data_IF_224611363837
#
_entry.id   IF_224611363837
#
_cell.length_a   1.000
_cell.length_b   1.000
_cell.length_c   1.000
_cell.angle_alpha   90.00
_cell.angle_beta   90.00
_cell.angle_gamma   90.00
#
_symmetry.space_group_name_H-M   'P 1'
#
loop_
_entity.id
_entity.type
_entity.pdbx_description
1 polymer ?
#
# COMPACT_ATOMS: atom_id res chain seq x y z
N UNK A 1 6.43 -18.10 13.24
CA UNK A 1 5.61 -18.42 12.84
C UNK A 1 5.19 -18.51 11.28
N UNK A 2 5.09 -19.75 10.60
CA UNK A 2 4.68 -19.86 9.44
C UNK A 2 3.98 -20.69 9.52
N UNK A 3 2.74 -20.49 8.46
CA UNK A 3 2.19 -21.93 8.27
C UNK A 3 2.71 -22.63 6.83
N UNK A 4 2.29 -24.25 7.26
CA UNK A 4 3.08 -25.02 6.98
C UNK A 4 1.21 -26.06 5.88
N UNK A 5 2.19 -25.80 4.68
CA UNK A 5 0.87 -26.33 3.53
C UNK A 5 0.45 -27.32 3.67
N UNK A 6 0.74 -28.36 4.82
CA UNK A 6 0.21 -29.68 4.89
C UNK A 6 -0.33 -30.08 6.65
N UNK A 7 -0.58 -28.99 7.40
CA UNK A 7 -1.02 -28.75 8.76
C UNK A 7 -2.38 -29.26 8.68
N UNK A 8 -3.24 -28.65 7.82
CA UNK A 8 -5.02 -29.40 7.98
C UNK A 8 -5.26 -28.70 8.51
N UNK A 9 -5.60 -27.31 8.87
CA UNK A 9 -5.73 -25.73 9.44
C UNK A 9 -6.43 -25.16 8.33
N UNK A 10 -7.68 -24.70 8.54
CA UNK A 10 -8.01 -23.62 7.06
C UNK A 10 -7.73 -23.39 6.69
N UNK A 11 -6.94 -23.46 5.46
CA UNK A 11 -6.03 -22.80 4.61
C UNK A 11 -7.05 -22.12 3.94
N UNK A 12 -7.89 -20.85 4.00
CA UNK A 12 -8.22 -20.00 3.37
C UNK A 12 -7.13 -19.37 2.33
N UNK A 13 -6.81 -19.64 1.08
CA UNK A 13 -5.67 -19.25 0.73
C UNK A 13 -6.43 -18.05 -0.40
N UNK A 14 -6.38 -16.66 -0.64
CA UNK A 14 -6.99 -15.63 -0.97
C UNK A 14 -5.52 -15.29 -2.22
N UNK A 15 -6.53 -15.59 -3.42
CA UNK A 15 -5.35 -15.52 -4.42
C UNK A 15 -5.73 -14.19 -5.02
N UNK A 16 -4.48 -13.36 -4.90
CA UNK A 16 -4.54 -11.66 -5.28
C UNK A 16 -4.76 -11.34 -6.22
N UNK A 17 -3.84 -12.44 -6.96
CA UNK A 17 -4.04 -11.98 -8.81
C UNK A 17 -4.44 -13.30 -9.52
N UNK A 18 -5.43 -12.83 -10.49
CA UNK A 18 -5.35 -13.90 -11.46
C UNK A 18 -4.95 -13.64 -12.93
N UNK A 19 -3.75 -13.03 -12.81
CA UNK A 19 -3.04 -12.90 -14.13
C UNK A 19 -1.62 -13.63 -13.90
N UNK A 20 -1.21 -14.17 -15.06
CA UNK A 20 0.44 -14.52 -14.93
C UNK A 20 1.30 -14.08 -14.95
N UNK A 21 1.11 -12.96 -13.90
CA UNK A 21 2.47 -11.91 -14.02
C UNK A 21 2.52 -12.21 -12.32
N UNK A 22 4.25 -12.69 -12.14
CA UNK A 22 4.61 -12.57 -10.77
C UNK A 22 4.55 -10.88 -10.15
N UNK A 23 3.73 -11.33 -9.05
CA UNK A 23 3.99 -9.95 -8.14
C UNK A 23 4.51 -9.84 -6.69
N UNK A 24 5.07 -9.00 -6.15
CA UNK A 24 5.61 -9.03 -4.96
C UNK A 24 4.54 -8.37 -4.04
N UNK A 25 4.03 -8.53 -3.13
CA UNK A 25 3.08 -7.59 -2.31
C UNK A 25 4.04 -7.34 -0.54
N UNK A 26 3.65 -5.69 -0.66
CA UNK A 26 4.04 -5.01 0.93
C UNK A 26 5.73 -4.84 0.53
N UNK A 27 6.16 -5.20 -0.32
CA UNK A 27 7.60 -4.81 -0.30
C UNK A 27 8.16 -6.27 0.55
N UNK A 28 9.81 -5.60 0.47
CA UNK A 28 11.04 -6.75 1.07
C UNK A 28 11.30 -6.38 2.38
N UNK A 29 10.28 -5.36 3.13
CA UNK A 29 10.43 -5.15 4.55
C UNK A 29 9.27 -5.26 5.50
N UNK A 30 9.04 -6.38 6.54
CA UNK A 30 7.79 -6.74 6.60
C UNK A 30 7.25 -5.47 7.53
N UNK A 31 7.44 -4.81 8.28
CA UNK A 31 7.31 -3.61 8.73
C UNK A 31 6.19 -2.59 8.25
N UNK A 32 6.46 -2.46 6.24
CA UNK A 32 5.54 -1.85 5.84
C UNK A 32 4.39 -2.03 4.56
N UNK A 33 4.69 -3.45 4.63
CA UNK A 33 3.85 -3.99 3.80
C UNK A 33 2.10 -4.14 3.76
N UNK A 34 2.01 -4.66 5.00
CA UNK A 34 0.81 -4.99 5.15
C UNK A 34 0.49 -3.87 6.42
N UNK A 35 -1.38 -3.45 6.01
CA UNK A 35 -1.62 -2.41 6.79
C UNK A 35 -3.49 -2.68 7.13
N UNK A 36 -3.55 -3.49 7.94
CA UNK A 36 -5.35 -3.08 8.21
C UNK A 36 -6.16 -2.59 8.81
N UNK A 37 -7.24 -1.87 8.37
CA UNK A 37 -8.21 -1.18 8.90
C UNK A 37 -8.16 -1.18 10.26
N UNK A 38 -8.73 0.20 10.97
CA UNK A 38 -9.19 -0.08 12.41
C UNK A 38 -10.19 -0.63 12.44
N UNK A 39 -10.67 -0.50 12.27
CA UNK A 39 -12.13 -1.56 11.86
C UNK A 39 -12.14 -3.11 11.81
N UNK A 40 -10.95 -3.60 11.16
CA UNK A 40 -10.56 -4.52 11.02
C UNK A 40 -11.92 -5.41 10.04
N UNK A 41 -12.17 -4.98 8.81
CA UNK A 41 -13.27 -5.14 7.65
C UNK A 41 -11.81 -5.20 6.55
N UNK A 42 -10.89 -4.28 6.55
CA UNK A 42 -10.13 -4.25 5.46
C UNK A 42 -8.69 -4.32 5.49
N UNK A 43 -7.86 -4.95 4.90
CA UNK A 43 -6.14 -5.04 4.51
C UNK A 43 -5.61 -4.06 3.23
N UNK A 44 -4.82 -3.15 3.50
CA UNK A 44 -4.35 -2.58 2.52
C UNK A 44 -3.13 -2.64 2.29
N UNK A 45 -2.43 -3.09 0.97
CA UNK A 45 -0.95 -3.44 0.27
C UNK A 45 -1.03 -2.58 -0.99
N UNK A 46 0.89 -2.70 -0.70
CA UNK A 46 1.13 -2.40 -2.44
C UNK A 46 1.29 -3.58 -3.06
N UNK A 47 0.92 -3.86 -4.53
CA UNK A 47 1.46 -4.49 -5.22
C UNK A 47 2.44 -4.23 -6.18
N UNK A 48 3.63 -5.03 -6.61
CA UNK A 48 4.86 -4.46 -7.29
C UNK A 48 4.84 -5.55 -8.19
N UNK A 49 4.93 -5.36 -9.96
CA UNK A 49 4.98 -6.23 -10.84
C UNK A 49 6.60 -6.67 -10.98
N UNK A 50 6.74 -7.78 -10.98
CA UNK A 50 8.44 -8.38 -11.17
C UNK A 50 8.27 -8.62 -12.67
N UNK A 51 9.38 -7.71 -12.88
CA UNK A 51 9.55 -7.50 -14.49
C UNK A 51 10.65 -8.61 -14.57
N UNK A 52 11.61 -9.15 -14.08
CA UNK A 52 12.43 -10.10 -14.29
C UNK A 52 12.83 -11.01 -13.42
N UNK A 53 14.57 -11.13 -13.27
CA UNK A 53 14.95 -12.30 -12.36
C UNK A 53 15.77 -11.81 -11.42
N UNK A 54 15.95 -10.63 -11.22
CA UNK A 54 16.62 -10.13 -9.96
C UNK A 54 15.57 -9.50 -9.35
N UNK A 55 14.95 -10.10 -8.27
CA UNK A 55 13.73 -9.44 -8.14
C UNK A 55 13.64 -8.01 -6.81
N UNK A 56 15.06 -7.67 -6.85
CA UNK A 56 14.89 -6.59 -5.70
C UNK A 56 15.52 -5.24 -6.93
N UNK A 57 15.99 -5.89 -7.91
CA UNK A 57 15.84 -4.30 -9.08
C UNK A 57 14.48 -4.18 -10.16
N UNK A 58 14.30 -5.68 -10.65
CA UNK A 58 13.38 -5.91 -11.57
C UNK A 58 11.92 -5.79 -11.26
N UNK A 59 11.68 -4.31 -11.00
CA UNK A 59 10.49 -4.22 -10.35
C UNK A 59 9.32 -3.40 -11.04
N UNK A 60 8.57 -3.43 -11.53
CA UNK A 60 7.18 -2.77 -12.02
C UNK A 60 7.07 -1.04 -10.92
N UNK A 61 5.90 -0.36 -11.09
CA UNK A 61 5.29 0.65 -10.43
C UNK A 61 4.39 -0.15 -9.53
N UNK A 62 4.69 0.46 -8.04
CA UNK A 62 3.84 -0.19 -7.30
C UNK A 62 2.54 0.29 -7.16
N UNK A 63 1.10 -0.43 -6.79
CA UNK A 63 0.06 0.25 -7.01
C UNK A 63 -1.10 -0.42 -5.62
N UNK A 64 -1.87 0.32 -5.26
CA UNK A 64 -2.48 0.32 -4.04
C UNK A 64 -3.45 -0.46 -4.22
N UNK A 65 -3.26 -1.54 -3.24
CA UNK A 65 -4.41 -2.59 -3.69
C UNK A 65 -5.53 -2.93 -1.77
N UNK A 66 -6.82 -3.04 -1.92
CA UNK A 66 -7.23 -3.13 -0.74
C UNK A 66 -8.53 -4.44 -0.82
N UNK A 67 -7.83 -5.68 0.28
CA UNK A 67 -8.74 -6.37 0.24
C UNK A 67 -9.97 -5.63 1.37
N UNK A 68 -11.07 -6.24 1.04
CA UNK A 68 -11.89 -7.20 1.76
C UNK A 68 -12.11 -8.36 3.12
N UNK A 69 -12.05 -8.47 4.06
CA UNK A 69 -11.31 -9.51 4.74
C UNK A 69 -12.71 -10.31 4.53
N UNK A 70 -13.94 -10.08 4.78
CA UNK A 70 -15.09 -10.84 4.64
C UNK A 70 -15.22 -11.22 3.69
N UNK A 71 -15.24 -10.46 2.53
CA UNK A 71 -15.43 -11.71 0.92
C UNK A 71 -14.56 -11.89 0.06
N UNK A 72 -13.01 -11.11 0.49
CA UNK A 72 -12.23 -11.74 -0.50
C UNK A 72 -11.79 -10.92 -1.05
N UNK A 73 -12.63 -9.96 -1.57
CA UNK A 73 -12.40 -8.99 -2.77
C UNK A 73 -11.28 -8.20 -2.55
N UNK A 74 -10.56 -8.11 -3.91
CA UNK A 74 -9.07 -7.43 -4.15
C UNK A 74 -10.17 -5.83 -4.88
N UNK A 75 -9.87 -4.73 -4.60
CA UNK A 75 -9.66 -2.84 -5.13
C UNK A 75 -8.52 -2.73 -4.98
N UNK A 76 -8.42 -2.65 -6.84
CA UNK A 76 -7.29 -1.76 -6.71
C UNK A 76 -7.47 -0.30 -7.40
N UNK A 77 -6.72 0.61 -6.59
CA UNK A 77 -6.37 1.94 -7.11
C UNK A 77 -5.38 2.63 -8.05
N UNK A 78 -5.97 2.68 -9.14
CA UNK A 78 -5.13 2.79 -10.50
C UNK A 78 -4.53 4.20 -10.57
N UNK A 79 -4.88 4.88 -9.83
CA UNK A 79 -4.77 7.02 -10.60
C UNK A 79 -3.29 7.42 -9.73
N UNK A 80 -2.62 6.50 -8.56
CA UNK A 80 -1.53 6.62 -8.28
C UNK A 80 -0.61 5.08 -8.55
N UNK A 81 0.69 5.17 -8.80
CA UNK A 81 1.58 4.19 -8.67
C UNK A 81 2.77 4.95 -8.88
N UNK A 82 3.94 4.34 -8.10
CA UNK A 82 5.22 4.69 -8.16
C UNK A 82 6.00 4.03 -7.81
N UNK A 83 7.06 4.25 -8.37
CA UNK A 83 8.81 3.21 -8.63
C UNK A 83 9.40 3.98 -7.40
N UNK A 84 8.89 5.12 -6.63
CA UNK A 84 10.06 5.57 -5.66
C UNK A 84 9.88 4.34 -4.71
N UNK A 85 11.03 4.05 -3.84
CA UNK A 85 11.46 3.32 -3.27
C UNK A 85 11.19 1.75 -3.57
N UNK A 86 10.82 1.90 -4.86
CA UNK A 86 11.09 -0.06 -5.09
C UNK A 86 12.31 -0.70 -4.49
N UNK A 87 12.46 -1.84 -3.66
CA UNK A 87 11.01 -2.76 -3.49
C UNK A 87 10.43 -2.87 -2.50
N UNK A 88 11.00 -1.64 -1.87
CA UNK A 88 10.21 -1.45 -0.13
C UNK A 88 9.15 0.00 -0.73
N UNK A 89 8.04 0.01 -0.72
CA UNK A 89 6.96 1.22 -1.12
C UNK A 89 6.62 1.97 -0.10
N UNK A 90 6.39 3.38 0.15
CA UNK A 90 5.38 3.71 1.28
C UNK A 90 4.87 3.40 2.08
N UNK A 91 4.58 3.47 3.75
CA UNK A 91 4.18 2.94 4.56
C UNK A 91 2.45 3.45 4.34
N UNK A 92 1.61 2.78 4.71
CA UNK A 92 0.16 2.93 4.77
C UNK A 92 -0.17 2.77 6.29
N UNK A 93 -1.08 4.27 6.19
CA UNK A 93 -1.47 4.38 7.65
C UNK A 93 -3.27 4.74 7.54
N UNK A 94 -4.11 3.99 7.58
CA UNK A 94 -4.89 4.19 7.68
C UNK A 94 -5.84 5.63 8.95
N UNK A 95 -6.70 6.65 8.24
CA UNK A 95 -7.64 7.01 9.30
C UNK A 95 -8.81 6.24 10.49
N UNK A 96 -8.81 6.59 11.38
CA UNK A 96 -9.26 6.35 12.63
C UNK A 96 -10.80 5.51 12.08
N UNK A 97 -11.39 6.14 11.37
CA UNK A 97 -12.86 6.10 10.81
C UNK A 97 -12.42 4.91 9.59
N UNK A 98 -11.41 4.25 8.88
CA UNK A 98 -11.54 3.59 7.97
C UNK A 98 -11.83 3.95 6.89
N UNK A 99 -11.92 4.85 6.52
CA UNK A 99 -12.60 5.54 4.62
C UNK A 99 -11.58 5.88 4.10
N UNK A 100 -10.39 6.49 4.87
CA UNK A 100 -9.00 6.99 3.89
C UNK A 100 -7.62 6.19 4.03
N UNK A 101 -6.45 6.62 3.43
CA UNK A 101 -5.38 5.55 3.68
C UNK A 101 -4.47 6.77 3.37
N UNK A 102 -3.51 7.33 3.98
CA UNK A 102 -2.43 8.13 3.88
C UNK A 102 -1.25 7.22 3.92
N UNK A 103 -0.24 7.87 3.09
CA UNK A 103 1.37 7.95 3.26
C UNK A 103 1.73 8.95 2.24
N UNK A 104 3.19 8.99 2.57
CA UNK A 104 3.83 9.81 1.98
C UNK A 104 4.91 9.38 0.22
N UNK A 105 4.58 10.28 0.09
CA UNK A 105 5.72 10.07 -1.83
C UNK A 105 6.02 11.45 -2.40
N UNK A 106 7.05 11.08 -2.90
CA UNK A 106 7.41 11.65 -4.36
C UNK A 106 6.55 11.80 -5.46
N UNK A 107 5.73 12.96 -5.45
CA UNK A 107 4.89 12.89 -6.84
C UNK A 107 5.68 13.27 -7.85
N UNK A 108 5.32 12.42 -9.41
CA UNK A 108 5.99 12.65 -10.45
C UNK A 108 5.36 14.05 -10.63
N UNK A 109 6.62 15.02 -11.50
CA UNK A 109 6.66 15.71 -12.03
C UNK A 109 6.01 17.15 -10.91
N UNK A 110 6.09 16.64 -10.00
CA UNK A 110 5.52 17.93 -8.45
C UNK A 110 7.40 18.17 -7.74
N UNK A 111 7.44 19.65 -8.10
CA UNK A 111 8.82 20.19 -7.44
C UNK A 111 8.40 20.42 -6.46
N UNK A 112 7.95 20.22 -4.80
CA UNK A 112 7.79 20.71 -4.01
C UNK A 112 8.56 19.23 -2.96
N UNK A 113 8.99 17.74 -3.78
CA UNK A 113 9.65 16.76 -3.10
C UNK A 113 8.19 16.21 -2.98
N UNK A 114 8.72 15.40 -1.70
CA UNK A 114 7.88 14.54 -0.73
C UNK A 114 6.68 15.05 -0.82
N UNK A 115 5.54 14.63 -0.48
CA UNK A 115 3.65 14.64 -0.20
C UNK A 115 3.19 13.97 0.87
N UNK A 116 2.51 14.01 1.34
CA UNK A 116 1.66 13.20 2.12
C UNK A 116 0.24 13.67 1.55
N UNK A 117 -0.27 12.63 1.34
CA UNK A 117 -1.48 12.67 0.31
C UNK A 117 -2.57 10.78 1.39
N UNK A 118 -3.90 11.21 0.72
CA UNK A 118 -4.71 10.71 1.16
C UNK A 118 -5.42 9.96 0.12
N UNK A 119 -5.93 8.99 0.00
CA UNK A 119 -6.60 8.19 -0.70
C UNK A 119 -7.77 7.95 0.16
N UNK A 120 -9.29 8.66 -0.49
CA UNK A 120 -10.50 8.17 -0.28
C UNK A 120 -10.83 7.00 -1.08
N UNK A 121 -11.36 5.94 -0.14
CA UNK A 121 -11.79 4.48 -0.47
C UNK A 121 -13.02 4.37 -1.47
N UNK A 122 -13.74 5.53 -0.98
CA UNK A 122 -15.36 5.53 -1.88
C UNK A 122 -15.12 5.49 -3.27
N UNK A 123 -14.56 6.98 -3.50
CA UNK A 123 -14.31 7.64 -4.62
C UNK A 123 -12.57 7.07 -5.77
N UNK A 124 -11.72 7.04 -4.70
CA UNK A 124 -10.90 6.79 -5.19
C UNK A 124 -9.52 8.15 -5.52
N UNK A 125 -10.62 8.58 -5.32
CA UNK A 125 -10.06 10.40 -4.96
C UNK A 125 -8.86 10.76 -4.18
N UNK A 126 -7.21 10.87 -4.71
CA UNK A 126 -6.32 11.46 -3.72
C UNK A 126 -6.21 12.87 -3.58
N UNK A 127 -6.32 13.27 -1.75
CA UNK A 127 -6.04 14.46 -1.07
C UNK A 127 -4.87 14.55 -0.92
N UNK A 128 -4.13 16.05 -1.10
CA UNK A 128 -3.12 16.25 -0.26
C UNK A 128 -3.31 16.95 0.92
N UNK A 129 -2.45 16.50 1.74
CA UNK A 129 -2.66 16.59 3.26
C UNK A 129 -1.12 17.76 3.69
N UNK A 130 -0.14 18.29 2.60
CA UNK A 130 0.95 19.08 2.92
C UNK A 130 1.13 19.60 1.58
N UNK A 131 2.02 20.87 1.84
CA UNK A 131 2.66 21.53 0.86
C UNK A 131 4.13 21.69 0.40
N UNK A 132 4.33 20.03 0.40
CA UNK A 132 5.55 19.80 0.61
C UNK A 132 6.52 19.22 1.75
N UNK A 133 7.63 18.30 1.63
CA UNK A 133 8.23 17.88 2.98
C UNK A 133 9.71 17.33 2.11
N UNK A 134 10.45 17.95 3.49
CA UNK A 134 11.87 17.44 2.98
C UNK A 134 12.36 16.81 4.00
N UNK A 135 11.99 15.37 4.14
CA UNK A 135 13.13 14.41 5.26
C UNK A 135 14.36 14.31 5.25
N UNK A 136 14.99 15.17 6.62
CA UNK A 136 16.16 14.86 6.68
C UNK A 136 17.01 13.79 6.54
N UNK A 137 16.02 12.50 6.82
CA UNK A 137 16.79 11.22 6.56
C UNK A 137 15.58 10.20 5.50
N UNK A 138 15.77 9.74 4.92
CA UNK A 138 15.13 8.58 4.60
C UNK A 138 13.34 8.73 3.92
N UNK A 139 12.75 7.76 4.18
CA UNK A 139 11.33 8.60 3.73
C UNK A 139 10.34 9.07 4.51
N UNK A 140 9.71 9.91 3.81
CA UNK A 140 8.84 10.93 4.89
C UNK A 140 7.53 9.70 5.26
N UNK A 141 7.42 9.27 5.93
CA UNK A 141 6.60 7.77 6.63
C UNK A 141 5.52 8.72 8.09
N UNK A 142 4.40 8.16 7.42
CA UNK A 142 3.11 8.96 8.33
C UNK A 142 2.92 7.88 9.58
N UNK A 143 2.84 8.28 10.58
CA UNK A 143 2.49 7.59 11.92
C UNK A 143 1.21 7.11 12.48
N UNK A 144 0.07 8.62 12.05
CA UNK A 144 -1.10 8.75 12.65
C UNK A 144 -1.47 10.14 11.45
N UNK A 145 -2.81 9.72 11.41
CA UNK A 145 -3.36 10.74 10.87
C UNK A 145 -4.96 10.68 11.43
N UNK A 146 -6.06 11.75 10.84
CA UNK A 146 -7.18 11.80 10.54
C UNK A 146 -7.74 12.97 9.80
N UNK A 147 -8.79 13.07 9.72
CA UNK A 147 -9.53 13.94 9.41
C UNK A 147 -10.53 14.71 10.59
N UNK A 148 -10.56 16.06 11.00
CA UNK A 148 -11.91 15.98 12.05
C UNK A 148 -12.64 15.49 11.73
N UNK A 149 -13.45 15.13 13.32
CA UNK A 149 -14.97 14.92 12.99
C UNK A 149 -15.45 16.18 12.60
N UNK A 150 -16.90 15.87 11.67
CA UNK A 150 -17.61 17.27 11.38
C UNK A 150 -17.99 18.43 12.48
#
# INVERSE_FOLDING_TARGET
FGVRLDSGLPGQYTRFTTDEVSVRIGGQTPANGLSPSPDGTKLAFWVTPLTGADLAVDTGAAMLHVLDVATGAVTRYCDYSTLAHTPNPPRLVWSPDSTHLAFADNIPDDPRGYLLIALNLADGVYIELSEGLYPALGTASPIAWGLAAP
#
